data_IF_163156114805
#
_entry.id   IF_163156114805
#
_cell.length_a   1.000
_cell.length_b   1.000
_cell.length_c   1.000
_cell.angle_alpha   90.00
_cell.angle_beta   90.00
_cell.angle_gamma   90.00
#
_symmetry.space_group_name_H-M   'P 1'
#
loop_
_entity.id
_entity.type
_entity.pdbx_description
1 polymer ?
#
# COMPACT_ATOMS: atom_id res chain seq x y z
N UNK A 1 -7.25 -6.89 -3.62
CA UNK A 1 -6.77 -5.86 -4.73
C UNK A 1 -5.86 -5.09 -4.27
N UNK A 2 -4.69 -4.97 -5.33
CA UNK A 2 -3.47 -4.06 -4.84
C UNK A 2 -3.64 -3.12 -5.67
N UNK A 3 -2.86 -1.64 -4.64
CA UNK A 3 -2.58 -0.38 -5.37
C UNK A 3 -1.17 -0.10 -5.09
N UNK A 4 -1.07 0.86 -6.40
CA UNK A 4 0.53 1.62 -5.91
C UNK A 4 0.22 2.76 -5.13
N UNK A 5 0.91 3.15 -4.35
CA UNK A 5 0.82 4.59 -3.23
C UNK A 5 2.23 5.23 -3.36
N UNK A 6 2.54 6.62 -3.88
CA UNK A 6 3.63 6.99 -3.15
C UNK A 6 3.47 7.84 -2.05
N UNK A 7 4.87 7.75 -1.06
CA UNK A 7 4.86 8.08 -0.30
C UNK A 7 5.79 9.51 -0.01
N UNK A 8 5.03 11.19 0.18
CA UNK A 8 6.07 11.97 0.59
C UNK A 8 7.20 11.90 1.36
N UNK A 9 7.12 11.22 2.84
CA UNK A 9 8.01 10.44 3.76
C UNK A 9 9.11 9.43 3.05
N UNK A 10 8.83 8.68 2.23
CA UNK A 10 9.47 7.52 2.06
C UNK A 10 9.42 7.65 0.11
N UNK A 11 9.71 8.69 -0.50
CA UNK A 11 9.69 9.25 -1.69
C UNK A 11 10.93 8.22 -2.76
N UNK A 12 11.45 7.17 -2.38
CA UNK A 12 11.84 6.37 -3.44
C UNK A 12 11.36 5.18 -3.43
N UNK A 13 10.00 5.24 -2.72
CA UNK A 13 9.34 3.14 -2.96
C UNK A 13 7.80 3.00 -3.19
N UNK A 14 7.64 2.46 -4.36
CA UNK A 14 6.52 2.51 -4.68
C UNK A 14 5.94 1.25 -3.76
N UNK A 15 5.03 2.10 -2.76
CA UNK A 15 4.09 0.96 -1.44
C UNK A 15 3.07 0.26 -2.03
N UNK A 16 3.24 -1.36 -2.63
CA UNK A 16 1.89 -1.80 -2.36
C UNK A 16 1.12 -1.97 -1.49
N UNK A 17 -0.09 -1.45 -1.27
CA UNK A 17 -1.06 -1.56 -0.46
C UNK A 17 -2.18 -2.42 -1.03
N UNK A 18 -2.22 -3.44 -0.14
CA UNK A 18 -3.49 -4.91 -0.42
C UNK A 18 -4.50 -4.64 0.52
N UNK A 19 -5.94 -4.37 -0.44
CA UNK A 19 -7.46 -4.37 0.44
C UNK A 19 -7.45 -5.52 0.48
N UNK A 20 -8.84 -5.92 1.65
CA UNK A 20 -9.65 -7.28 1.35
C UNK A 20 -10.69 -6.86 0.96
N UNK A 21 -11.36 -7.89 -0.20
CA UNK A 21 -12.84 -7.80 -0.78
C UNK A 21 -13.72 -7.14 0.02
N UNK A 22 -13.60 -7.04 1.11
CA UNK A 22 -14.75 -6.50 1.47
C UNK A 22 -14.83 -4.12 1.82
N UNK A 23 -13.78 -4.10 0.97
CA UNK A 23 -13.41 -2.72 0.95
C UNK A 23 -14.21 -2.43 -0.16
N UNK A 24 -14.67 -3.54 -1.01
CA UNK A 24 -14.96 -3.20 -2.56
C UNK A 24 -13.93 -2.40 -3.38
N UNK A 25 -14.97 -1.88 -4.92
CA UNK A 25 -13.86 -1.44 -5.87
C UNK A 25 -13.27 0.16 -4.90
N UNK A 26 -12.10 0.42 -5.23
CA UNK A 26 -12.02 2.16 -5.21
C UNK A 26 -11.42 2.22 -6.44
N UNK A 27 -12.06 3.65 -6.77
CA UNK A 27 -11.93 4.15 -7.97
C UNK A 27 -11.39 5.92 -7.84
N UNK A 28 -9.93 6.21 -7.60
CA UNK A 28 -8.71 7.20 -7.34
C UNK A 28 -8.62 8.23 -8.42
N UNK A 29 -8.35 9.47 -8.77
CA UNK A 29 -7.98 10.23 -9.40
C UNK A 29 -6.64 9.72 -9.37
N UNK A 30 -5.40 9.88 -10.78
CA UNK A 30 -4.42 10.14 -10.63
C UNK A 30 -3.89 10.76 -9.35
N UNK A 31 -2.67 10.80 -8.25
CA UNK A 31 -2.09 11.06 -7.28
C UNK A 31 -3.57 11.83 -6.52
N UNK A 32 -4.39 11.20 -5.95
CA UNK A 32 -5.39 11.51 -5.29
C UNK A 32 -4.93 10.82 -3.77
N UNK A 33 -5.11 12.23 -2.95
CA UNK A 33 -4.51 11.77 -1.27
C UNK A 33 -5.64 11.28 -0.96
N UNK A 34 -4.83 10.02 -0.23
CA UNK A 34 -5.58 8.65 0.33
C UNK A 34 -5.11 8.67 1.81
N UNK A 35 -5.75 8.00 2.75
CA UNK A 35 -5.28 7.63 3.88
C UNK A 35 -6.32 6.35 4.02
N UNK A 36 -5.20 5.32 4.73
CA UNK A 36 -5.63 4.26 4.82
C UNK A 36 -6.02 3.95 6.32
N UNK A 37 -6.84 3.20 6.18
CA UNK A 37 -7.80 2.95 7.72
C UNK A 37 -7.17 1.34 8.10
N UNK A 38 -6.44 1.55 9.28
CA UNK A 38 -5.58 0.52 9.73
C UNK A 38 -4.30 -0.02 9.10
N UNK A 39 -3.55 0.46 8.53
CA UNK A 39 -2.23 -0.06 7.82
C UNK A 39 -1.34 -0.92 9.00
N UNK A 40 -1.23 -2.01 8.01
CA UNK A 40 -0.48 -3.47 8.85
C UNK A 40 0.39 -4.00 7.77
N UNK A 41 1.71 -3.69 8.72
CA UNK A 41 2.53 -3.99 7.55
C UNK A 41 3.38 -5.80 7.56
N UNK A 42 3.35 -6.33 6.68
CA UNK A 42 3.76 -7.29 6.89
C UNK A 42 5.16 -7.74 5.77
N UNK A 43 5.93 -8.18 6.44
CA UNK A 43 6.68 -8.96 5.13
C UNK A 43 6.96 -10.22 4.44
N UNK A 44 7.50 -10.55 3.23
CA UNK A 44 7.82 -11.73 2.56
C UNK A 44 9.30 -11.66 2.03
N UNK A 45 9.82 -12.45 3.31
CA UNK A 45 11.10 -12.60 2.59
C UNK A 45 11.91 -14.06 2.12
N UNK A 46 12.61 -13.95 0.67
CA UNK A 46 13.10 -14.67 0.20
C UNK A 46 14.37 -15.19 -0.40
N UNK A 47 15.36 -15.62 -1.06
CA UNK A 47 16.50 -16.08 -0.95
C UNK A 47 16.70 -16.87 -2.34
N UNK A 48 17.72 -15.15 -3.45
CA UNK A 48 17.56 -16.06 -4.39
C UNK A 48 19.22 -15.95 -4.68
N UNK A 49 19.94 -17.56 -4.92
CA UNK A 49 21.41 -17.29 -4.82
C UNK A 49 22.06 -16.86 -2.90
N UNK A 50 22.98 -16.29 -2.68
CA UNK A 50 23.09 -16.25 -1.77
C UNK A 50 22.24 -14.69 -1.08
N UNK A 51 21.84 -14.05 -1.95
CA UNK A 51 21.05 -12.77 -1.52
C UNK A 51 19.38 -12.83 -1.17
N UNK A 52 19.63 -12.10 -0.05
CA UNK A 52 18.37 -12.20 0.81
C UNK A 52 17.69 -11.18 0.11
N UNK A 53 16.07 -11.09 -0.36
CA UNK A 53 15.11 -10.03 -0.37
C UNK A 53 13.87 -10.59 0.64
N UNK A 54 13.31 -8.90 0.54
CA UNK A 54 12.13 -8.80 1.53
C UNK A 54 11.12 -7.87 1.21
N UNK A 55 10.33 -8.99 0.57
CA UNK A 55 8.89 -8.00 0.06
C UNK A 55 7.97 -7.02 1.13
N UNK A 56 8.08 -6.10 1.09
CA UNK A 56 7.47 -5.43 2.22
C UNK A 56 5.85 -5.01 1.77
N UNK A 57 5.08 -5.34 2.12
CA UNK A 57 3.30 -5.32 1.67
C UNK A 57 2.99 -5.11 2.64
N UNK A 58 2.05 -3.39 2.63
CA UNK A 58 0.78 -2.95 3.02
C UNK A 58 -0.02 -3.38 3.16
N UNK A 59 -0.53 -3.97 4.54
CA UNK A 59 -2.04 -4.21 4.17
C UNK A 59 -2.58 -3.17 4.93
N UNK A 60 -3.93 -3.11 4.42
CA UNK A 60 -5.01 -1.64 4.85
C UNK A 60 -6.66 -2.33 4.95
N UNK A 61 -7.40 -2.23 5.93
CA UNK A 61 -8.95 -2.59 5.85
C UNK A 61 -9.60 -1.82 5.11
N UNK A 62 -9.11 -0.54 4.64
CA UNK A 62 -9.99 0.32 3.54
C UNK A 62 -9.55 1.59 3.21
N UNK A 63 -9.03 2.04 2.18
CA UNK A 63 -8.75 3.17 1.71
C UNK A 63 -9.77 4.38 1.40
N UNK A 64 -9.71 5.39 1.86
CA UNK A 64 -10.23 6.84 2.03
C UNK A 64 -9.75 8.13 1.28
N UNK A 65 -10.41 8.95 0.62
CA UNK A 65 -9.78 10.44 -0.15
C UNK A 65 -9.80 11.02 0.85
N UNK A 66 -8.43 11.78 1.36
CA UNK A 66 -8.62 12.46 2.25
C UNK A 66 -9.48 14.10 1.58
N UNK A 67 -10.50 14.44 2.13
CA UNK A 67 -11.50 15.15 2.36
C UNK A 67 -10.47 16.77 2.36
N UNK A 68 -10.55 17.66 1.39
CA UNK A 68 -9.89 18.82 1.18
C UNK A 68 -10.42 19.64 2.38
N UNK A 69 -10.71 20.08 3.17
CA UNK A 69 -10.66 21.15 4.26
C UNK A 69 -10.91 22.59 3.78
#
# INVERSE_FOLDING_TARGET
RSYNLYSDVQRADDVVVVLPAKAGEKHFSPEQKVKLINPRITTNGYKIGERGFVNYILLADDMLPVESK
#
